data_IF_329389722458
#
_entry.id   IF_329389722458
#
_cell.length_a   1.000
_cell.length_b   1.000
_cell.length_c   1.000
_cell.angle_alpha   90.00
_cell.angle_beta   90.00
_cell.angle_gamma   90.00
#
_symmetry.space_group_name_H-M   'P 1'
#
loop_
_entity.id
_entity.type
_entity.pdbx_description
1 polymer ?
#
# COMPACT_ATOMS: atom_id res chain seq x y z
N UNK A 1 -2.33 -8.54 9.13
CA UNK A 1 -1.61 -7.49 10.36
C UNK A 1 -1.73 -7.35 11.48
N UNK A 2 -2.63 -8.40 11.75
CA UNK A 2 -2.68 -8.73 13.17
C UNK A 2 -1.66 -9.41 13.59
N UNK A 3 -0.74 -10.39 12.62
CA UNK A 3 0.35 -10.81 13.14
C UNK A 3 1.60 -9.69 13.61
N UNK A 4 1.70 -9.05 13.23
CA UNK A 4 2.46 -7.81 13.36
C UNK A 4 2.37 -7.08 14.78
N UNK A 5 1.12 -7.05 15.21
CA UNK A 5 1.01 -6.90 16.83
C UNK A 5 1.74 -7.40 17.62
N UNK A 6 1.54 -8.69 17.31
CA UNK A 6 2.72 -9.55 18.86
C UNK A 6 4.14 -9.22 18.03
N UNK A 7 4.50 -8.36 17.76
CA UNK A 7 6.40 -7.45 17.67
C UNK A 7 6.48 -6.57 18.69
N UNK A 8 6.86 -7.18 19.15
CA UNK A 8 7.74 -6.25 20.40
C UNK A 8 7.89 -4.57 19.85
N UNK A 9 8.32 -4.40 18.82
CA UNK A 9 8.69 -3.27 17.74
C UNK A 9 7.68 -2.53 17.30
N UNK A 10 6.29 -2.69 17.62
CA UNK A 10 5.47 -2.22 17.17
C UNK A 10 4.68 -1.59 17.97
N UNK A 11 4.11 -0.36 17.83
CA UNK A 11 4.14 0.35 19.09
C UNK A 11 2.04 0.63 18.45
N UNK A 12 1.92 0.72 17.09
CA UNK A 12 0.50 1.18 17.23
C UNK A 12 0.36 0.90 15.48
N UNK A 13 -0.75 0.19 15.60
CA UNK A 13 -1.52 0.11 13.81
C UNK A 13 -2.91 0.74 13.87
N UNK A 14 -2.78 1.45 12.81
CA UNK A 14 -4.21 1.82 12.57
C UNK A 14 -4.54 1.85 10.96
N UNK A 15 -5.76 1.24 10.58
CA UNK A 15 -5.89 0.96 9.50
C UNK A 15 -7.10 1.32 8.88
N UNK A 16 -6.78 2.16 7.81
CA UNK A 16 -8.19 2.51 6.68
C UNK A 16 -8.45 1.59 5.69
N UNK A 17 -9.48 1.13 5.32
CA UNK A 17 -10.06 1.08 4.05
C UNK A 17 -10.98 1.53 3.78
N UNK A 18 -10.96 1.75 2.05
CA UNK A 18 -11.37 2.87 1.15
C UNK A 18 -11.72 1.93 -0.20
N UNK A 19 -12.63 2.02 -0.95
CA UNK A 19 -12.60 2.11 -2.52
C UNK A 19 -11.54 2.73 -3.63
N UNK A 20 -10.98 1.87 -4.11
CA UNK A 20 -10.50 2.98 -5.27
C UNK A 20 -10.88 3.92 -5.59
N UNK A 21 -10.41 4.91 -5.90
CA UNK A 21 -10.91 5.89 -7.13
C UNK A 21 -11.68 5.48 -8.70
N UNK A 22 -12.43 6.47 -9.13
CA UNK A 22 -12.90 6.54 -10.57
C UNK A 22 -11.87 7.06 -11.56
N UNK A 23 -11.64 6.28 -11.85
CA UNK A 23 -10.42 6.89 -13.17
C UNK A 23 -11.24 7.14 -14.77
N UNK A 24 -10.51 7.69 -15.70
CA UNK A 24 -10.95 8.58 -16.50
C UNK A 24 -11.46 7.78 -17.65
N UNK A 25 -11.95 6.17 -17.41
CA UNK A 25 -11.94 5.42 -18.76
C UNK A 25 -13.13 4.08 -18.49
N UNK A 26 -13.42 3.86 -19.89
CA UNK A 26 -14.87 2.53 -19.85
C UNK A 26 -13.82 1.18 -19.00
N UNK A 27 -14.23 0.44 -17.80
CA UNK A 27 -13.67 -0.63 -17.37
C UNK A 27 -12.34 -0.48 -17.04
N UNK A 28 -12.17 0.70 -15.83
CA UNK A 28 -10.54 1.03 -14.96
C UNK A 28 -10.96 -0.39 -13.92
N UNK A 29 -9.64 -0.03 -13.89
CA UNK A 29 -9.43 -1.18 -12.47
C UNK A 29 -10.14 -0.89 -11.37
N UNK A 30 -10.77 0.26 -10.93
CA UNK A 30 -11.55 0.70 -9.89
C UNK A 30 -12.97 -0.11 -9.29
N UNK A 31 -12.96 -1.60 -10.25
CA UNK A 31 -14.02 -2.31 -10.26
C UNK A 31 -12.90 -3.76 -9.82
N UNK A 32 -13.95 -4.82 -9.40
CA UNK A 32 -13.85 -6.02 -9.33
C UNK A 32 -14.11 -6.60 -11.21
N UNK A 33 -13.97 -8.02 -11.39
CA UNK A 33 -13.98 -8.79 -12.78
C UNK A 33 -15.81 -9.14 -13.10
N UNK A 34 -16.38 -8.60 -12.43
CA UNK A 34 -17.84 -8.50 -11.90
C UNK A 34 -18.22 -7.02 -13.31
N UNK A 35 -17.55 -6.22 -12.43
CA UNK A 35 -17.11 -4.58 -13.38
C UNK A 35 -18.73 -4.03 -12.13
N UNK A 36 -18.95 -4.77 -11.44
CA UNK A 36 -20.02 -3.51 -10.31
C UNK A 36 -19.27 -3.28 -8.83
N UNK A 37 -18.73 -4.09 -8.40
CA UNK A 37 -17.99 -4.28 -7.22
C UNK A 37 -16.93 -3.44 -7.00
N UNK A 38 -16.86 -2.48 -6.01
CA UNK A 38 -15.69 -1.35 -6.12
C UNK A 38 -14.04 -1.78 -5.79
N UNK A 39 -13.46 -1.91 -6.40
CA UNK A 39 -11.85 -2.94 -5.45
C UNK A 39 -11.59 -1.99 -4.51
N UNK A 40 -11.18 -3.10 -3.20
CA UNK A 40 -10.90 -2.06 -2.28
C UNK A 40 -9.42 -1.97 -2.17
N UNK A 41 -8.99 -0.97 -1.19
CA UNK A 41 -7.55 -1.22 -0.46
C UNK A 41 -7.95 -0.87 0.73
N UNK A 42 -6.56 -1.41 1.57
CA UNK A 42 -6.53 -1.14 2.55
C UNK A 42 -5.03 -0.01 2.91
N UNK A 43 -5.33 0.86 3.70
CA UNK A 43 -3.78 2.17 3.96
C UNK A 43 -3.63 1.92 5.12
N UNK A 44 -2.23 1.26 5.95
CA UNK A 44 -2.44 0.94 7.30
C UNK A 44 -1.28 1.60 7.52
N UNK A 45 -1.43 2.38 8.70
CA UNK A 45 -0.25 3.24 9.51
C UNK A 45 0.34 2.08 10.58
N UNK A 46 1.63 1.87 10.49
CA UNK A 46 2.62 1.19 11.49
C UNK A 46 3.53 1.89 11.92
N UNK A 47 3.32 2.30 13.38
CA UNK A 47 4.35 3.16 14.25
C UNK A 47 4.89 2.22 14.52
N UNK A 48 6.21 2.68 14.76
CA UNK A 48 6.91 2.27 15.76
C UNK A 48 7.72 2.58 16.85
N UNK A 49 7.84 1.89 18.32
CA UNK A 49 9.15 2.58 19.18
C UNK A 49 10.42 3.57 19.00
N UNK A 50 10.75 3.34 17.83
CA UNK A 50 12.03 3.77 17.38
C UNK A 50 11.74 5.34 16.98
N UNK A 51 9.84 5.67 16.91
CA UNK A 51 9.36 6.74 16.24
C UNK A 51 9.53 6.93 14.60
N UNK A 52 9.67 5.87 14.08
CA UNK A 52 9.71 5.14 12.55
C UNK A 52 8.02 4.89 12.47
N UNK A 53 7.48 5.66 11.24
CA UNK A 53 6.21 5.40 10.81
C UNK A 53 6.54 4.64 9.18
N UNK A 54 5.18 4.08 8.91
CA UNK A 54 5.10 3.18 7.76
C UNK A 54 3.82 3.72 7.78
N UNK A 55 4.05 3.74 6.46
CA UNK A 55 2.63 3.16 5.64
C UNK A 55 2.68 2.24 4.60
N UNK A 56 1.34 1.01 4.55
CA UNK A 56 1.61 0.07 3.55
C UNK A 56 0.37 -0.15 3.49
N UNK A 57 0.04 0.51 2.17
CA UNK A 57 -0.45 -0.10 1.02
C UNK A 57 -0.61 -1.44 0.70
N UNK A 58 -1.82 -1.82 0.61
CA UNK A 58 -2.30 -3.22 0.00
C UNK A 58 -3.75 -2.44 -0.90
N UNK A 59 -3.96 -3.63 -1.86
CA UNK A 59 -5.04 -3.12 -3.16
C UNK A 59 -5.74 -4.55 -3.02
N UNK A 60 -7.00 -4.49 -3.23
CA UNK A 60 -7.53 -5.89 -3.08
C UNK A 60 -7.32 -6.47 -4.83
N UNK A 61 -6.83 -7.59 -4.86
CA UNK A 61 -6.55 -8.59 -6.21
C UNK A 61 -7.14 -9.41 -6.30
N UNK A 62 -8.12 -9.49 -8.17
CA UNK A 62 -8.07 -10.89 -8.56
C UNK A 62 -7.40 -11.31 -9.77
N UNK A 63 -6.58 -11.76 -9.82
CA UNK A 63 -6.02 -12.58 -10.99
C UNK A 63 -4.44 -11.66 -11.59
N UNK A 64 -4.40 -10.70 -10.50
CA UNK A 64 -3.55 -9.45 -10.86
C UNK A 64 -2.21 -9.79 -9.76
N UNK A 65 -0.76 -9.46 -10.32
CA UNK A 65 0.50 -10.02 -9.75
C UNK A 65 0.97 -8.10 -8.87
N UNK A 66 -0.18 -7.69 -8.30
CA UNK A 66 0.19 -6.03 -7.83
C UNK A 66 0.91 -6.78 -6.35
N UNK A 67 2.25 -5.88 -6.07
CA UNK A 67 3.00 -6.04 -4.97
C UNK A 67 2.19 -4.77 -4.24
N UNK A 68 2.08 -5.35 -2.62
CA UNK A 68 1.71 -4.20 -1.41
C UNK A 68 2.98 -3.60 -1.48
N UNK A 69 2.89 -1.86 -1.47
CA UNK A 69 3.49 -0.95 -1.16
C UNK A 69 3.86 -0.99 0.31
N UNK A 70 4.90 -0.58 0.81
CA UNK A 70 5.39 -0.24 1.87
C UNK A 70 6.30 0.93 1.80
N UNK A 71 5.75 2.42 2.36
CA UNK A 71 5.86 3.74 2.60
C UNK A 71 6.40 3.95 3.71
N UNK A 72 8.04 5.29 3.56
CA UNK A 72 8.67 5.72 4.71
C UNK A 72 8.96 6.41 4.35
N UNK A 73 9.46 7.66 5.14
CA UNK A 73 9.80 9.04 5.17
C UNK A 73 10.57 9.47 6.23
N UNK A 74 11.94 10.17 5.85
CA UNK A 74 12.76 10.66 7.46
C UNK A 74 12.16 11.98 7.24
N UNK A 75 11.24 12.74 6.79
CA UNK A 75 10.96 13.83 6.38
C UNK A 75 9.67 14.17 6.62
N UNK A 76 8.91 15.71 6.51
CA UNK A 76 7.21 16.00 6.79
C UNK A 76 6.81 15.66 5.08
N UNK A 77 5.92 14.75 5.56
CA UNK A 77 5.44 14.26 4.24
C UNK A 77 3.39 14.59 4.42
N UNK A 78 2.97 15.26 3.22
CA UNK A 78 1.97 15.09 3.45
C UNK A 78 1.09 14.52 2.34
N UNK A 79 0.86 13.24 3.13
CA UNK A 79 0.64 11.62 2.86
C UNK A 79 -0.66 11.92 1.57
N UNK A 80 -2.09 12.67 2.11
CA UNK A 80 -3.02 12.60 1.64
C UNK A 80 -3.08 12.69 0.05
N UNK A 81 -2.67 13.64 -0.50
CA UNK A 81 -2.81 14.13 -1.72
C UNK A 81 -1.78 13.10 -2.51
N UNK A 82 -0.31 12.26 -1.78
CA UNK A 82 0.13 11.68 -2.75
C UNK A 82 -0.28 10.08 -2.94
N UNK A 83 -1.01 9.64 -1.73
CA UNK A 83 -1.85 8.50 -1.36
C UNK A 83 -2.98 8.73 -2.95
N UNK A 84 -3.48 9.61 -2.55
CA UNK A 84 -4.66 9.99 -3.71
C UNK A 84 -3.99 9.83 -5.09
N UNK A 85 -3.33 10.34 -5.78
CA UNK A 85 -2.84 10.48 -6.88
C UNK A 85 -2.13 8.94 -7.15
N UNK A 86 -1.00 8.64 -6.38
CA UNK A 86 -0.77 6.74 -6.51
C UNK A 86 -2.20 5.89 -6.65
N UNK A 87 -3.39 5.94 -5.92
CA UNK A 87 -4.59 5.55 -6.20
C UNK A 87 -4.86 5.79 -7.99
N UNK A 88 -5.15 6.63 -8.01
CA UNK A 88 -6.00 7.41 -9.31
C UNK A 88 -4.54 6.94 -10.33
N UNK A 89 -3.37 7.09 -10.69
CA UNK A 89 -2.77 6.70 -11.25
C UNK A 89 -2.68 5.46 -11.67
N UNK A 90 -2.77 4.14 -10.06
CA UNK A 90 -2.91 2.90 -10.36
C UNK A 90 -4.22 2.52 -11.07
N UNK A 91 -5.33 2.60 -11.07
CA UNK A 91 -6.80 3.07 -11.71
C UNK A 91 -6.41 3.28 -13.01
N UNK A 92 -5.68 4.48 -13.61
CA UNK A 92 -5.58 4.45 -14.68
C UNK A 92 -4.77 3.73 -15.90
N UNK A 93 -3.75 3.13 -15.13
CA UNK A 93 -2.89 2.33 -15.45
C UNK A 93 -3.20 0.69 -15.23
N UNK A 94 -4.65 0.31 -15.38
CA UNK A 94 -5.03 -0.79 -15.17
C UNK A 94 -4.50 -1.67 -14.20
N UNK A 95 -4.23 -1.37 -12.94
CA UNK A 95 -3.59 -1.54 -11.75
C UNK A 95 -2.21 -2.13 -11.72
N UNK A 96 -1.31 -1.15 -12.61
CA UNK A 96 -0.32 -0.96 -12.63
C UNK A 96 0.58 0.02 -11.78
N UNK A 97 1.28 -0.26 -10.51
CA UNK A 97 2.57 0.74 -10.14
C UNK A 97 3.65 1.39 -11.30
N UNK A 98 3.25 1.98 -11.96
CA UNK A 98 3.59 2.90 -12.74
C UNK A 98 5.30 3.74 -12.37
N UNK A 99 6.41 3.18 -12.90
CA UNK A 99 7.06 3.67 -12.82
C UNK A 99 7.53 5.39 -12.22
N UNK A 100 7.09 6.27 -13.16
CA UNK A 100 6.65 7.60 -13.01
C UNK A 100 5.71 8.04 -11.72
N UNK A 101 4.75 7.15 -11.34
CA UNK A 101 4.09 7.47 -10.54
C UNK A 101 5.07 7.01 -8.83
N UNK A 102 5.54 6.40 -9.44
CA UNK A 102 6.86 6.02 -8.18
C UNK A 102 7.96 7.21 -7.49
N UNK A 103 8.47 7.45 -9.03
CA UNK A 103 9.06 8.93 -8.95
C UNK A 103 8.78 10.01 -8.17
N UNK A 104 7.64 10.58 -8.60
CA UNK A 104 6.40 11.39 -7.90
C UNK A 104 6.95 11.58 -6.38
N UNK A 105 6.67 9.87 -5.80
CA UNK A 105 6.99 9.77 -4.51
C UNK A 105 8.09 10.03 -3.68
N UNK A 106 9.39 9.46 -4.49
CA UNK A 106 10.30 9.51 -4.53
C UNK A 106 11.13 11.13 -4.24
N UNK A 107 10.57 11.83 -5.41
CA UNK A 107 11.13 13.38 -5.08
C UNK A 107 10.24 14.02 -4.02
N UNK A 108 9.14 13.51 -3.73
CA UNK A 108 8.55 13.86 -2.36
C UNK A 108 9.15 13.52 -1.48
N UNK A 109 10.22 12.92 -0.86
CA UNK A 109 10.76 12.41 -0.34
C UNK A 109 10.51 10.98 0.72
N UNK A 110 9.62 10.77 -0.35
CA UNK A 110 9.36 8.78 0.32
C UNK A 110 9.82 7.75 -0.25
N UNK A 111 10.63 7.38 0.66
CA UNK A 111 11.16 5.61 0.42
C UNK A 111 10.68 4.63 0.38
N UNK A 112 10.52 4.20 -0.46
CA UNK A 112 9.30 3.12 -1.32
C UNK A 112 9.99 1.79 -0.99
N UNK A 113 9.13 0.53 -0.18
CA UNK A 113 9.55 -0.82 -0.66
C UNK A 113 8.11 -1.84 -1.12
N UNK A 114 8.58 -2.26 -1.78
CA UNK A 114 7.63 -3.48 -2.45
C UNK A 114 7.54 -4.92 -1.46
N UNK A 115 6.81 -5.27 -1.51
CA UNK A 115 6.51 -6.58 -0.57
C UNK A 115 5.83 -7.46 -1.63
N UNK A 116 6.61 -8.99 -2.37
CA UNK A 116 5.31 -9.97 -3.29
C UNK A 116 4.51 -10.57 -2.38
N UNK A 117 3.47 -10.77 -2.96
CA UNK A 117 2.72 -11.86 -2.12
C UNK A 117 3.57 -13.13 -2.34
N UNK A 118 3.51 -13.91 -1.24
CA UNK A 118 3.61 -15.31 -1.15
C UNK A 118 2.82 -16.12 -0.37
N UNK A 119 2.38 -17.21 -1.18
CA UNK A 119 1.73 -18.14 -0.49
C UNK A 119 1.65 -19.08 0.66
N UNK A 120 2.59 -18.43 1.45
CA UNK A 120 3.32 -18.63 2.85
C UNK A 120 2.53 -18.07 3.92
N UNK A 121 2.43 -18.92 5.26
CA UNK A 121 0.93 -18.34 6.36
C UNK A 121 1.88 -16.89 6.37
N UNK A 122 0.77 -16.75 7.58
CA UNK A 122 1.22 -15.27 7.95
C UNK A 122 1.72 -14.11 8.91
N UNK A 123 2.08 -15.46 9.63
CA UNK A 123 3.51 -15.16 10.49
C UNK A 123 4.91 -14.85 9.78
N UNK A 124 4.71 -16.02 8.66
CA UNK A 124 5.91 -15.52 7.70
C UNK A 124 6.13 -14.07 6.88
N UNK A 125 5.04 -13.80 6.29
CA UNK A 125 5.00 -12.57 5.90
C UNK A 125 4.86 -11.25 6.55
N UNK A 126 4.30 -11.50 7.88
CA UNK A 126 4.39 -10.61 8.78
C UNK A 126 6.13 -10.32 9.19
N UNK A 127 6.96 -11.38 9.49
CA UNK A 127 8.35 -11.62 9.13
C UNK A 127 9.00 -10.71 8.48
N UNK A 128 8.50 -11.02 6.68
CA UNK A 128 9.02 -10.08 6.26
C UNK A 128 8.84 -8.79 5.94
N UNK A 129 7.74 -8.42 6.84
CA UNK A 129 7.08 -6.88 6.78
C UNK A 129 7.76 -6.25 7.66
N UNK A 130 8.40 -6.74 8.87
CA UNK A 130 9.29 -6.08 10.18
C UNK A 130 10.77 -6.01 9.68
N UNK A 131 10.92 -7.15 8.94
CA UNK A 131 12.49 -7.04 8.14
C UNK A 131 12.38 -5.96 7.16
N UNK A 132 11.83 -5.55 6.60
CA UNK A 132 11.62 -4.57 5.69
C UNK A 132 11.62 -2.99 6.41
N UNK A 133 11.10 -3.12 7.59
CA UNK A 133 11.22 -1.86 8.32
C UNK A 133 12.13 -1.86 9.43
N UNK A 134 13.09 -2.46 10.02
CA UNK A 134 13.65 -2.26 10.45
C UNK A 134 14.73 -2.45 10.24
#
# INVERSE_FOLDING_TARGET
MQELEDYKEVQLIIIQMSSLPIGDGKRVFSYLEDGVTPRQYALATVSLFNGNEFKILEVERENCALSMLILSSTGLVNWNPLIDSLLLNLVNSSGTWVKESLEILERSNVIIQKAKHSKKEYAHRAKLLIHKML
#
